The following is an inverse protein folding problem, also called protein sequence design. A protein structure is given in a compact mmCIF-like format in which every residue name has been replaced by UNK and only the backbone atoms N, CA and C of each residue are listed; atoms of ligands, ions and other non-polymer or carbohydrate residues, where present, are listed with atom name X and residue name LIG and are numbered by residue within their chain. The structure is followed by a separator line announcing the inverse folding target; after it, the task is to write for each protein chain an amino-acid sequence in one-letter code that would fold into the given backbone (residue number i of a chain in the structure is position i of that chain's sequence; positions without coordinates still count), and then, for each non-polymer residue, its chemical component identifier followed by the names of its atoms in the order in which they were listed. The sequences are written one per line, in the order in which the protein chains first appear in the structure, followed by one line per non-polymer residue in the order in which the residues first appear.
data_IF_584971791833
#
_entry.id   IF_584971791833
#
_cell.length_a   1.000
_cell.length_b   1.000
_cell.length_c   1.000
_cell.angle_alpha   90.00
_cell.angle_beta   90.00
_cell.angle_gamma   90.00
#
_symmetry.space_group_name_H-M   'P 1'
#
loop_
_entity.id
_entity.type
_entity.pdbx_description
1 polymer ?
#
# COMPACT_ATOMS: atom_id res chain seq x y z
N UNK A 1 35.30 -24.14 -96.74
CA UNK A 1 33.82 -23.74 -96.46
C UNK A 1 33.34 -23.88 -95.66
N UNK A 2 32.64 -22.76 -95.01
CA UNK A 2 31.91 -22.76 -93.98
C UNK A 2 31.96 -23.06 -92.75
N UNK A 3 32.72 -22.50 -92.13
CA UNK A 3 32.90 -23.30 -90.31
C UNK A 3 31.78 -22.58 -89.71
N UNK A 4 30.71 -23.15 -88.98
CA UNK A 4 29.65 -22.65 -88.58
C UNK A 4 30.36 -21.50 -86.75
N UNK A 5 30.49 -20.27 -86.62
CA UNK A 5 30.01 -19.81 -85.68
C UNK A 5 29.30 -20.33 -84.20
N UNK A 6 29.40 -20.87 -83.42
CA UNK A 6 28.34 -21.13 -82.14
C UNK A 6 28.51 -19.89 -81.68
N UNK A 7 27.17 -19.20 -81.38
CA UNK A 7 26.78 -18.12 -80.49
C UNK A 7 26.82 -18.50 -79.04
N UNK A 8 27.74 -18.11 -78.65
CA UNK A 8 27.25 -18.76 -76.43
C UNK A 8 26.45 -17.65 -76.13
N UNK A 9 24.82 -18.19 -75.55
CA UNK A 9 24.24 -17.54 -74.65
C UNK A 9 24.99 -17.76 -73.49
N UNK A 10 25.16 -16.65 -72.92
CA UNK A 10 25.58 -16.40 -71.33
C UNK A 10 24.17 -16.29 -70.70
N UNK A 11 23.52 -16.94 -70.04
CA UNK A 11 22.30 -16.05 -69.20
C UNK A 11 23.19 -15.46 -67.95
N UNK A 12 22.92 -14.15 -67.35
CA UNK A 12 23.30 -13.96 -67.01
C UNK A 12 21.95 -14.35 -65.33
N UNK A 13 22.38 -14.64 -64.09
CA UNK A 13 21.56 -15.35 -63.09
C UNK A 13 21.88 -14.07 -62.34
N UNK A 14 21.12 -13.46 -61.76
CA UNK A 14 20.84 -12.20 -61.16
C UNK A 14 20.59 -12.81 -59.91
N UNK A 15 21.25 -12.67 -58.84
CA UNK A 15 21.17 -13.15 -57.72
C UNK A 15 21.02 -12.19 -56.41
N UNK A 16 19.44 -12.03 -55.98
CA UNK A 16 18.87 -10.80 -55.58
C UNK A 16 19.14 -11.15 -53.85
N UNK A 17 20.40 -11.10 -53.13
CA UNK A 17 20.60 -10.89 -51.99
C UNK A 17 19.42 -9.87 -51.19
N UNK A 18 18.72 -10.70 -50.41
CA UNK A 18 17.67 -9.96 -49.60
C UNK A 18 18.30 -10.38 -48.35
N UNK A 19 19.11 -9.22 -48.07
CA UNK A 19 20.06 -9.27 -46.49
C UNK A 19 19.10 -8.58 -45.68
N UNK A 20 18.42 -9.99 -44.75
CA UNK A 20 17.91 -9.68 -43.38
C UNK A 20 18.74 -8.90 -42.53
N UNK A 21 18.50 -7.45 -42.78
CA UNK A 21 19.49 -6.64 -41.56
C UNK A 21 18.26 -7.32 -40.22
N UNK A 22 18.75 -8.04 -39.18
CA UNK A 22 18.32 -8.11 -38.10
C UNK A 22 19.26 -6.75 -37.56
N UNK A 23 18.50 -5.71 -37.22
CA UNK A 23 19.15 -4.27 -36.39
C UNK A 23 18.89 -5.22 -34.74
N UNK A 24 19.92 -5.30 -34.01
CA UNK A 24 19.97 -5.77 -32.62
C UNK A 24 18.58 -4.95 -32.15
N UNK A 25 17.65 -5.48 -31.64
CA UNK A 25 16.87 -4.84 -30.49
C UNK A 25 18.02 -4.18 -29.49
N UNK A 26 17.77 -2.91 -29.13
CA UNK A 26 18.94 -2.24 -28.45
C UNK A 26 18.10 -2.68 -27.03
N UNK A 27 19.18 -3.28 -26.45
CA UNK A 27 19.12 -4.04 -25.11
C UNK A 27 19.16 -2.71 -24.55
N UNK A 28 18.09 -2.46 -23.84
CA UNK A 28 18.31 -0.84 -22.40
C UNK A 28 18.92 -2.18 -21.24
N UNK A 29 20.33 -1.82 -21.51
CA UNK A 29 21.69 -1.76 -20.13
C UNK A 29 20.94 -1.11 -19.06
N UNK A 30 20.25 -1.13 -17.93
CA UNK A 30 20.49 -0.95 -17.12
C UNK A 30 21.79 0.03 -16.61
N UNK A 31 21.59 1.13 -15.55
CA UNK A 31 22.20 1.98 -14.78
C UNK A 31 23.10 0.51 -14.34
N UNK A 32 24.62 0.93 -13.62
CA UNK A 32 24.98 -0.09 -12.76
C UNK A 32 24.77 0.59 -11.61
N UNK A 33 23.74 0.89 -10.98
CA UNK A 33 23.35 1.83 -9.65
C UNK A 33 22.38 1.23 -9.14
N UNK A 34 21.80 0.84 -8.41
CA UNK A 34 21.24 0.04 -7.58
C UNK A 34 19.76 0.71 -7.43
N UNK A 35 18.71 0.02 -7.69
CA UNK A 35 17.06 0.62 -7.82
C UNK A 35 17.10 1.52 -6.61
N UNK A 36 16.82 2.61 -6.84
CA UNK A 36 16.22 3.68 -5.84
C UNK A 36 14.55 3.55 -5.53
N UNK A 37 14.56 4.08 -4.36
CA UNK A 37 13.11 3.95 -3.74
C UNK A 37 12.94 5.52 -3.31
N UNK A 38 11.36 6.03 -3.36
CA UNK A 38 11.36 7.28 -2.32
C UNK A 38 9.42 6.79 -2.15
N UNK A 39 9.07 6.81 -1.57
CA UNK A 39 7.75 7.53 -0.85
C UNK A 39 6.82 7.65 0.19
N UNK A 40 5.97 7.61 1.03
CA UNK A 40 5.50 7.83 2.31
C UNK A 40 4.14 7.80 2.45
N UNK A 41 3.62 7.19 3.48
CA UNK A 41 2.59 7.22 3.77
C UNK A 41 1.93 8.15 5.61
N UNK A 42 1.02 8.20 5.17
CA UNK A 42 0.40 9.34 6.28
C UNK A 42 -1.39 9.03 6.42
N UNK A 43 -2.04 9.30 7.54
CA UNK A 43 -2.59 8.31 8.40
C UNK A 43 -4.23 9.64 7.69
N UNK A 44 -3.55 11.17 8.45
CA UNK A 44 -4.22 11.95 8.61
C UNK A 44 -3.08 13.09 8.39
N UNK A 45 -3.51 14.45 7.42
CA UNK A 45 -2.64 15.37 7.22
C UNK A 45 -3.69 16.44 6.65
N UNK A 46 -3.84 17.45 7.85
CA UNK A 46 -4.87 18.57 7.83
C UNK A 46 -4.69 20.11 8.38
N UNK A 47 -4.22 20.43 6.94
CA UNK A 47 -4.53 22.44 7.11
C UNK A 47 -5.33 22.87 7.26
N UNK A 48 -6.02 23.43 8.46
CA UNK A 48 -6.99 24.31 8.60
C UNK A 48 -6.87 25.84 9.55
N UNK A 49 -7.29 27.02 8.11
CA UNK A 49 -7.05 28.33 8.64
C UNK A 49 -5.66 28.87 8.52
N UNK A 50 -5.00 27.77 7.82
CA UNK A 50 -3.15 27.95 7.50
C UNK A 50 -2.56 26.87 8.81
N UNK A 51 -2.71 26.46 9.62
CA UNK A 51 -2.47 25.72 10.77
C UNK A 51 -2.62 23.58 10.41
N UNK A 52 -1.39 23.61 10.74
CA UNK A 52 -0.64 21.98 9.73
C UNK A 52 -0.83 20.95 11.11
N UNK A 53 -1.92 19.86 10.60
CA UNK A 53 -1.79 19.08 12.00
C UNK A 53 -1.30 17.51 10.82
N UNK A 54 -0.87 16.71 11.87
CA UNK A 54 0.00 15.37 10.75
C UNK A 54 -0.43 14.08 11.95
N UNK A 55 -0.99 13.31 11.51
CA UNK A 55 -1.36 12.34 12.60
C UNK A 55 -0.53 10.67 11.74
N UNK A 56 -0.24 9.99 12.48
CA UNK A 56 0.72 8.85 11.48
C UNK A 56 1.05 8.91 10.53
N UNK A 57 2.18 9.72 10.60
CA UNK A 57 2.85 10.15 8.93
C UNK A 57 4.66 8.74 9.10
N UNK A 58 4.92 8.15 8.10
CA UNK A 58 5.95 7.20 8.34
C UNK A 58 7.41 7.98 7.82
N UNK A 59 7.14 9.87 7.55
CA UNK A 59 8.18 10.28 7.02
C UNK A 59 8.49 9.98 5.68
N UNK A 60 9.39 10.60 4.68
CA UNK A 60 9.83 10.22 3.55
C UNK A 60 10.69 8.90 3.65
N UNK A 61 11.12 8.12 2.54
CA UNK A 61 12.05 6.32 2.97
C UNK A 61 13.19 7.03 2.12
N UNK A 62 14.13 6.70 2.51
CA UNK A 62 15.55 6.89 2.12
C UNK A 62 15.19 6.28 0.80
N UNK A 63 16.40 6.93 -0.45
CA UNK A 63 16.50 6.37 -1.65
C UNK A 63 17.26 4.61 -1.69
N UNK A 64 18.01 4.06 -0.61
CA UNK A 64 18.04 3.00 -0.56
C UNK A 64 17.34 2.04 0.25
N UNK A 65 15.83 2.56 -0.03
CA UNK A 65 14.54 1.73 0.47
C UNK A 65 14.56 1.04 2.29
N UNK A 66 13.97 0.14 2.45
CA UNK A 66 13.83 0.15 3.96
C UNK A 66 12.40 -0.15 4.15
N UNK A 67 11.82 -0.19 5.31
CA UNK A 67 10.65 0.00 6.00
C UNK A 67 10.38 0.86 6.55
N UNK A 68 8.92 2.16 6.57
CA UNK A 68 9.04 3.05 7.91
C UNK A 68 7.17 2.45 8.04
N UNK A 69 6.87 2.93 9.46
CA UNK A 69 5.70 2.74 9.82
C UNK A 69 5.33 3.44 10.68
N UNK A 70 4.27 4.20 11.03
CA UNK A 70 3.66 4.53 11.89
C UNK A 70 2.24 4.28 12.21
N UNK A 71 1.67 4.46 13.39
CA UNK A 71 0.33 3.91 13.91
C UNK A 71 0.05 4.67 15.47
N UNK A 72 -1.15 4.73 15.57
CA UNK A 72 -2.06 5.31 16.66
C UNK A 72 -3.27 4.35 16.50
N UNK A 73 -3.62 3.99 17.85
CA UNK A 73 -4.75 3.51 18.37
C UNK A 73 -6.03 4.58 18.22
N UNK A 74 -5.83 5.59 18.55
CA UNK A 74 -6.83 6.32 19.05
C UNK A 74 -6.46 8.37 18.44
N UNK A 75 -6.92 8.31 17.27
CA UNK A 75 -6.80 9.87 16.80
C UNK A 75 -7.96 10.74 16.74
N UNK A 76 -7.52 11.97 17.63
CA UNK A 76 -8.64 13.09 18.06
C UNK A 76 -7.78 14.55 17.57
N UNK A 77 -7.89 15.40 16.60
CA UNK A 77 -7.55 16.45 16.32
C UNK A 77 -8.82 17.42 15.26
N UNK A 78 -8.98 18.19 15.73
CA UNK A 78 -9.85 19.53 15.21
C UNK A 78 -11.08 19.07 14.58
N UNK A 79 -11.76 18.38 15.33
CA UNK A 79 -13.06 18.04 14.62
C UNK A 79 -13.11 16.44 14.13
N UNK A 80 -11.62 15.73 13.72
CA UNK A 80 -11.59 14.56 13.43
C UNK A 80 -11.44 13.63 14.89
N UNK A 81 -12.28 12.62 14.62
CA UNK A 81 -11.94 11.30 14.88
C UNK A 81 -11.23 10.18 14.26
N UNK A 82 -11.07 9.22 14.63
CA UNK A 82 -10.12 7.95 13.87
C UNK A 82 -10.10 7.13 14.89
N UNK A 83 -9.69 5.77 14.67
CA UNK A 83 -9.16 4.79 15.55
C UNK A 83 -8.37 3.59 14.45
N UNK A 84 -7.22 3.20 14.77
CA UNK A 84 -6.60 2.10 14.33
C UNK A 84 -5.87 2.58 13.32
N UNK A 85 -5.23 4.19 13.23
CA UNK A 85 -4.48 4.37 12.12
C UNK A 85 -3.35 3.59 11.80
N UNK A 86 -2.98 3.34 10.11
CA UNK A 86 -1.75 2.91 10.28
C UNK A 86 -0.98 3.59 8.92
N UNK A 87 0.04 3.72 8.75
CA UNK A 87 0.55 4.08 7.53
C UNK A 87 1.95 3.45 7.58
N UNK A 88 2.32 2.57 6.22
CA UNK A 88 3.49 1.84 6.30
C UNK A 88 3.90 2.30 4.77
N UNK A 89 5.52 2.51 4.64
CA UNK A 89 6.17 3.03 3.14
C UNK A 89 7.03 1.57 3.08
N UNK A 90 7.35 1.01 1.85
CA UNK A 90 8.01 -0.05 2.15
C UNK A 90 8.82 0.40 0.42
N UNK A 91 10.23 -0.04 0.62
CA UNK A 91 11.12 0.14 -0.39
C UNK A 91 12.16 -0.90 -0.63
N UNK A 92 11.80 -1.98 -1.45
CA UNK A 92 12.52 -3.32 -1.78
C UNK A 92 12.82 -3.94 -2.73
N UNK A 93 13.81 -3.86 -3.46
CA UNK A 93 14.02 -5.29 -4.28
C UNK A 93 13.58 -4.63 -5.63
N UNK A 94 12.62 -4.53 -6.16
CA UNK A 94 12.08 -3.58 -7.47
C UNK A 94 11.27 -3.04 -6.70
N UNK A 95 10.54 -2.67 -5.48
CA UNK A 95 9.39 -1.98 -5.68
C UNK A 95 9.49 -1.13 -4.32
N UNK A 96 8.63 0.14 -4.81
CA UNK A 96 8.41 0.90 -3.64
C UNK A 96 6.56 0.39 -3.13
N UNK A 97 6.38 0.63 -2.30
CA UNK A 97 4.77 0.16 -1.79
C UNK A 97 4.55 1.03 -0.56
N UNK A 98 3.61 1.92 -0.94
CA UNK A 98 2.61 2.66 0.48
C UNK A 98 1.87 2.54 1.07
N UNK A 99 1.08 2.41 2.11
CA UNK A 99 -0.25 2.02 2.44
C UNK A 99 -0.47 2.93 3.49
N UNK A 100 -1.78 3.49 4.04
CA UNK A 100 -2.60 3.75 5.05
C UNK A 100 -3.66 3.56 5.21
N UNK A 101 -4.43 3.44 6.60
CA UNK A 101 -5.14 2.92 6.09
C UNK A 101 -6.16 3.46 7.97
N UNK A 102 -7.67 3.67 8.25
CA UNK A 102 -7.98 3.70 9.43
C UNK A 102 -9.13 3.46 9.44
N UNK A 103 -9.85 3.07 10.68
CA UNK A 103 -10.82 2.44 11.13
C UNK A 103 -11.88 3.89 11.73
N UNK A 104 -13.41 3.62 11.57
CA UNK A 104 -14.21 4.62 12.44
C UNK A 104 -13.82 5.62 12.32
N UNK A 105 -13.25 6.32 10.98
CA UNK A 105 -13.72 8.18 10.45
C UNK A 105 -15.01 8.88 10.65
N UNK A 106 -14.52 10.09 11.61
CA UNK A 106 -15.60 11.05 11.54
C UNK A 106 -14.81 12.59 11.30
N UNK A 107 -15.18 13.18 10.81
CA UNK A 107 -14.82 14.53 10.48
C UNK A 107 -16.05 15.61 10.45
N UNK A 108 -16.14 16.33 11.19
CA UNK A 108 -16.98 17.67 11.28
C UNK A 108 -16.13 18.70 11.02
N UNK A 109 -16.44 19.64 9.70
CA UNK A 109 -15.65 20.89 9.80
C UNK A 109 -16.85 21.85 9.54
N UNK A 110 -16.90 22.89 9.88
CA UNK A 110 -17.76 24.03 9.29
C UNK A 110 -18.89 23.54 8.83
N UNK A 111 -20.28 22.78 9.61
CA UNK A 111 -21.37 22.46 9.17
C UNK A 111 -21.41 21.04 8.25
N UNK A 112 -20.25 20.88 8.00
CA UNK A 112 -19.68 20.08 6.93
C UNK A 112 -19.57 18.39 8.26
N UNK A 113 -20.15 17.39 8.32
CA UNK A 113 -19.96 15.84 8.56
C UNK A 113 -19.50 15.11 7.65
N UNK A 114 -18.54 14.33 7.54
CA UNK A 114 -18.11 13.05 6.60
C UNK A 114 -17.60 11.65 8.03
N UNK A 115 -18.45 10.83 7.41
CA UNK A 115 -17.91 9.56 8.33
C UNK A 115 -17.67 8.55 7.31
N UNK A 116 -16.59 7.36 7.68
CA UNK A 116 -16.35 6.31 6.92
C UNK A 116 -16.09 4.84 8.29
N UNK A 117 -16.65 3.82 7.52
CA UNK A 117 -16.37 2.86 8.76
C UNK A 117 -15.03 2.13 8.69
N UNK A 118 -14.29 2.91 8.01
CA UNK A 118 -12.75 1.90 7.19
C UNK A 118 -12.47 2.65 5.80
N UNK A 119 -11.26 3.29 6.27
CA UNK A 119 -10.62 3.93 4.71
C UNK A 119 -9.11 3.45 4.85
N UNK A 120 -8.51 3.09 3.53
CA UNK A 120 -7.34 2.59 2.72
C UNK A 120 -7.27 3.31 1.64
N UNK A 121 -5.81 3.65 1.71
CA UNK A 121 -4.94 3.60 -0.11
C UNK A 121 -3.75 3.32 0.08
N UNK A 122 -3.22 2.89 -1.22
CA UNK A 122 -2.81 2.01 -1.62
C UNK A 122 -1.66 2.34 -2.81
N UNK A 123 -0.72 2.68 -2.85
CA UNK A 123 0.10 3.03 -4.00
C UNK A 123 1.64 2.37 -4.20
N UNK A 124 1.92 1.91 -5.31
CA UNK A 124 2.76 1.06 -5.97
C UNK A 124 3.23 1.32 -7.07
N UNK A 125 4.82 1.67 -7.17
CA UNK A 125 5.78 1.88 -8.06
C UNK A 125 6.88 0.76 -8.13
N UNK A 126 6.80 -0.14 -9.38
CA UNK A 126 7.69 -1.12 -9.53
C UNK A 126 8.47 -1.30 -10.44
N UNK A 127 9.67 -1.60 -10.54
CA UNK A 127 10.60 -2.63 -11.66
C UNK A 127 10.52 -3.33 -12.37
N UNK A 128 9.79 -3.61 -13.86
CA UNK A 128 10.08 -4.55 -15.10
C UNK A 128 10.63 -4.70 -15.64
N UNK A 129 10.80 -5.63 -16.83
CA UNK A 129 11.78 -5.85 -17.81
C UNK A 129 11.18 -4.56 -18.93
N UNK A 130 9.93 -3.93 -18.93
CA UNK A 130 9.50 -2.72 -19.48
C UNK A 130 9.53 -1.44 -18.86
N UNK A 131 10.24 -1.72 -18.27
CA UNK A 131 10.39 -0.37 -17.26
C UNK A 131 9.53 0.21 -16.15
N UNK A 132 9.74 0.97 -15.50
CA UNK A 132 8.66 1.63 -14.07
C UNK A 132 7.18 1.28 -14.76
N UNK A 133 6.56 0.51 -13.69
CA UNK A 133 4.78 0.40 -13.49
C UNK A 133 4.28 0.91 -12.42
N UNK A 134 3.18 1.68 -12.52
CA UNK A 134 2.38 2.06 -10.94
C UNK A 134 1.11 1.69 -11.14
N UNK A 135 0.85 1.38 -9.95
CA UNK A 135 -1.02 1.57 -9.65
C UNK A 135 -1.20 1.87 -8.62
N UNK A 136 -2.19 2.30 -8.38
CA UNK A 136 -3.01 2.61 -7.09
C UNK A 136 -4.34 2.64 -6.99
N UNK A 137 -4.88 2.61 -6.05
CA UNK A 137 -6.34 2.20 -5.48
C UNK A 137 -6.68 2.32 -3.90
N UNK A 138 -7.71 2.70 -3.77
CA UNK A 138 -8.44 3.07 -2.29
C UNK A 138 -9.67 1.92 -2.19
N UNK A 139 -9.62 1.76 -0.80
CA UNK A 139 -10.92 1.46 0.11
C UNK A 139 -11.92 2.06 0.79
N UNK A 140 -13.10 2.32 0.47
CA UNK A 140 -13.76 2.76 1.37
C UNK A 140 -15.04 2.35 1.58
N UNK A 141 -15.32 2.30 2.74
CA UNK A 141 -16.49 1.73 3.42
C UNK A 141 -17.13 2.46 4.16
N UNK A 142 -18.65 2.49 3.75
CA UNK A 142 -19.76 3.04 3.95
C UNK A 142 -19.52 4.42 4.71
N UNK A 143 -19.36 5.38 3.43
CA UNK A 143 -18.85 6.68 3.43
C UNK A 143 -20.26 7.10 3.29
N UNK A 144 -20.70 8.46 4.45
CA UNK A 144 -21.96 9.19 4.87
C UNK A 144 -21.15 10.94 4.23
N UNK A 145 -21.29 11.28 4.05
CA UNK A 145 -21.54 13.06 3.77
C UNK A 145 -22.63 13.52 3.99
N UNK A 146 -22.81 14.59 5.13
CA UNK A 146 -23.92 15.27 5.19
C UNK A 146 -24.96 14.49 5.99
N UNK A 147 -25.02 13.28 6.22
CA UNK A 147 -26.41 12.58 6.58
C UNK A 147 -26.25 11.34 5.35
N UNK A 148 -25.83 11.60 4.05
CA UNK A 148 -26.33 11.32 2.83
C UNK A 148 -25.06 10.06 2.64
N UNK A 149 -25.68 8.37 2.65
CA UNK A 149 -24.79 7.39 2.16
C UNK A 149 -24.12 7.87 0.37
N UNK A 150 -22.91 7.79 0.08
CA UNK A 150 -22.58 8.43 -0.87
C UNK A 150 -22.02 6.72 -1.34
N UNK A 151 -22.33 6.09 -2.85
CA UNK A 151 -21.92 5.02 -3.46
C UNK A 151 -20.62 5.33 -3.74
N UNK A 152 -19.44 4.38 -3.23
CA UNK A 152 -18.46 4.82 -4.04
C UNK A 152 -18.27 4.11 -4.80
N UNK A 153 -17.61 4.56 -6.33
CA UNK A 153 -17.28 3.89 -7.51
C UNK A 153 -16.25 2.95 -7.59
N UNK A 154 -15.16 3.21 -6.87
CA UNK A 154 -14.03 2.77 -7.20
C UNK A 154 -13.14 3.38 -8.28
N UNK A 155 -13.74 4.44 -9.46
CA UNK A 155 -13.30 4.84 -9.73
C UNK A 155 -12.26 5.64 -9.27
N UNK A 156 -11.05 6.46 -10.02
CA UNK A 156 -10.09 7.49 -9.98
C UNK A 156 -10.65 8.77 -9.62
N UNK A 157 -10.26 9.64 -8.34
CA UNK A 157 -10.97 11.05 -8.71
C UNK A 157 -12.58 11.13 -8.83
N UNK A 158 -13.14 10.22 -7.78
CA UNK A 158 -14.98 10.00 -7.77
C UNK A 158 -14.84 11.72 -6.62
N UNK A 159 -15.62 12.88 -7.32
CA UNK A 159 -16.16 14.09 -6.74
C UNK A 159 -17.80 14.24 -6.26
N UNK A 160 -17.45 14.03 -4.73
CA UNK A 160 -18.31 14.40 -3.83
C UNK A 160 -19.09 15.82 -3.40
N UNK A 161 -19.83 16.61 -3.87
CA UNK A 161 -19.72 17.84 -3.24
C UNK A 161 -19.91 18.91 -2.60
N UNK A 162 -19.59 19.63 -1.53
CA UNK A 162 -19.66 19.67 -0.32
C UNK A 162 -20.68 21.51 -0.58
N UNK A 163 -20.91 21.96 0.64
CA UNK A 163 -21.03 23.72 0.96
C UNK A 163 -19.49 23.98 0.79
N UNK A 164 -19.27 25.19 -0.13
CA UNK A 164 -18.03 25.87 0.13
C UNK A 164 -17.11 24.75 -0.58
N UNK A 165 -17.00 23.88 -0.81
CA UNK A 165 -15.92 22.59 -1.29
C UNK A 165 -16.44 21.10 -2.03
N UNK A 166 -15.53 19.85 -1.76
CA UNK A 166 -15.64 18.67 -2.19
C UNK A 166 -14.63 18.10 -1.34
N UNK A 167 -15.51 17.00 -1.28
CA UNK A 167 -14.53 15.39 -0.93
C UNK A 167 -14.52 14.55 -2.13
N UNK A 168 -12.74 14.49 -2.99
CA UNK A 168 -12.44 13.60 -3.68
C UNK A 168 -11.98 12.50 -3.00
N UNK A 169 -12.72 11.36 -3.81
CA UNK A 169 -12.75 10.14 -3.18
C UNK A 169 -11.67 9.12 -4.11
N UNK A 170 -10.92 8.43 -3.88
CA UNK A 170 -10.07 7.48 -4.86
C UNK A 170 -9.15 8.65 -5.27
N UNK A 171 -8.55 9.55 -4.95
CA UNK A 171 -7.89 10.51 -5.50
C UNK A 171 -6.67 10.10 -6.30
N UNK A 172 -6.23 9.95 -7.45
CA UNK A 172 -5.17 9.39 -7.93
C UNK A 172 -4.79 10.13 -8.67
N UNK A 173 -3.28 10.21 -9.07
CA UNK A 173 -2.24 11.11 -9.32
C UNK A 173 -0.99 10.35 -9.94
N UNK A 174 -0.45 10.03 -10.95
CA UNK A 174 0.56 9.59 -10.98
C UNK A 174 1.02 9.23 -12.24
N UNK A 175 2.62 9.27 -12.56
CA UNK A 175 3.46 9.25 -14.17
C UNK A 175 4.40 8.23 -13.65
N UNK A 176 5.21 8.16 -15.28
CA UNK A 176 5.94 7.41 -15.05
C UNK A 176 7.17 8.25 -16.56
N UNK A 177 8.25 8.65 -16.67
CA UNK A 177 9.04 8.91 -17.37
C UNK A 177 10.79 8.32 -17.18
N UNK A 178 10.92 7.89 -18.33
CA UNK A 178 12.30 7.08 -18.29
C UNK A 178 12.43 6.15 -17.23
N UNK A 179 13.07 6.41 -16.30
CA UNK A 179 13.27 4.78 -15.66
C UNK A 179 13.18 5.12 -14.41
N UNK A 180 11.73 6.14 -14.22
CA UNK A 180 11.01 6.44 -12.91
C UNK A 180 9.63 6.50 -12.90
N UNK A 181 8.81 5.38 -11.80
CA UNK A 181 7.63 5.89 -11.95
C UNK A 181 7.13 6.76 -9.87
N UNK A 182 5.97 7.43 -10.19
CA UNK A 182 5.62 7.76 -9.31
C UNK A 182 4.01 7.63 -9.11
N UNK A 183 3.41 7.29 -7.63
CA UNK A 183 1.82 7.19 -7.47
C UNK A 183 1.90 7.77 -6.14
N UNK A 184 1.19 8.53 -5.95
CA UNK A 184 -0.01 9.20 -4.90
C UNK A 184 -1.61 8.67 -5.25
N UNK A 185 -1.78 8.06 -3.74
CA UNK A 185 -3.12 7.97 -3.83
C UNK A 185 -3.98 8.40 -2.13
N UNK A 186 -4.75 9.17 -2.36
CA UNK A 186 -5.60 9.47 -1.04
C UNK A 186 -7.24 9.01 -1.42
N UNK A 187 -7.36 8.06 -0.33
CA UNK A 187 -8.48 7.59 -0.20
C UNK A 187 -9.70 8.51 0.11
N UNK A 188 -9.31 10.19 0.70
CA UNK A 188 -10.42 10.95 1.07
C UNK A 188 -9.19 12.09 1.23
N UNK A 189 -10.18 13.22 -0.02
CA UNK A 189 -9.30 14.70 -0.20
C UNK A 189 -10.49 15.47 0.39
N UNK A 190 -10.61 16.23 1.81
CA UNK A 190 -12.09 17.21 1.51
C UNK A 190 -11.00 19.03 1.50
N UNK A 191 -11.79 19.34 0.73
CA UNK A 191 -11.46 20.60 0.71
C UNK A 191 -12.43 21.87 1.04
N UNK A 192 -12.52 22.69 1.49
CA UNK A 192 -13.38 24.15 1.95
C UNK A 192 -12.32 24.99 1.05
N UNK A 193 -13.04 26.13 0.36
CA UNK A 193 -12.54 26.89 -0.23
C UNK A 193 -11.96 27.86 0.72
N UNK A 194 -10.90 28.17 1.54
CA UNK A 194 -10.58 29.20 1.65
C UNK A 194 -10.35 28.83 3.50
N UNK A 195 -10.82 27.42 3.61
CA UNK A 195 -10.85 27.47 5.02
C UNK A 195 -9.83 25.74 5.37
N UNK A 196 -9.75 25.01 4.76
CA UNK A 196 -9.70 23.53 4.92
C UNK A 196 -8.73 22.67 3.44
N UNK A 197 -7.97 22.19 3.68
CA UNK A 197 -7.85 21.20 2.82
C UNK A 197 -7.03 20.21 4.00
N UNK A 198 -8.25 18.73 3.52
CA UNK A 198 -7.58 17.91 4.46
C UNK A 198 -7.64 16.41 3.59
N UNK A 199 -6.26 15.59 3.87
CA UNK A 199 -6.41 14.33 3.46
C UNK A 199 -6.34 13.00 3.89
N UNK A 200 -6.86 12.23 4.14
CA UNK A 200 -7.11 10.84 4.95
C UNK A 200 -7.07 9.90 4.05
N UNK A 201 -6.12 9.29 4.75
CA UNK A 201 -5.51 7.83 4.44
C UNK A 201 -4.88 8.56 2.92
N UNK A 202 -3.36 8.83 2.96
CA UNK A 202 -2.28 9.33 1.98
C UNK A 202 -1.10 7.99 1.56
N UNK A 203 -1.22 7.77 0.47
CA UNK A 203 0.02 6.56 0.00
C UNK A 203 0.92 7.17 -0.99
N UNK A 204 1.95 7.38 -1.20
CA UNK A 204 2.95 7.96 -2.04
C UNK A 204 4.09 6.90 -2.37
N UNK A 205 4.10 6.59 -3.83
CA UNK A 205 5.32 5.49 -3.83
C UNK A 205 6.17 5.82 -5.21
N UNK A 206 7.72 5.91 -5.06
CA UNK A 206 8.33 6.24 -6.13
C UNK A 206 9.28 5.09 -6.42
N UNK A 207 9.38 5.09 -7.58
CA UNK A 207 10.71 4.23 -7.80
C UNK A 207 11.61 4.41 -8.72
N UNK A 208 13.04 4.45 -9.16
CA UNK A 208 14.03 4.86 -9.75
C UNK A 208 14.78 3.28 -10.51
N UNK A 209 14.33 2.85 -11.69
CA UNK A 209 14.62 1.72 -11.94
C UNK A 209 16.22 1.38 -12.62
N UNK A 210 17.11 0.42 -11.67
CA UNK A 210 18.24 -0.41 -11.53
C UNK A 210 18.20 -1.22 -11.71
N UNK A 211 19.30 -1.87 -11.21
CA UNK A 211 19.72 -3.04 -10.98
C UNK A 211 18.86 -3.56 -9.56
N UNK A 212 18.03 -4.38 -9.29
CA UNK A 212 17.45 -4.89 -8.11
C UNK A 212 18.68 -5.94 -7.25
N UNK A 213 18.75 -5.52 -5.74
CA UNK A 213 19.77 -5.98 -5.06
C UNK A 213 18.27 -6.38 -4.20
N UNK A 214 19.42 -7.68 -3.89
CA UNK A 214 18.39 -9.48 -3.38
C UNK A 214 19.53 -9.34 -1.74
N UNK A 215 18.81 -9.35 -0.40
CA UNK A 215 19.15 -9.86 0.57
C UNK A 215 17.76 -10.51 0.99
N UNK A 216 18.30 -11.67 1.75
CA UNK A 216 16.73 -12.48 1.98
C UNK A 216 16.80 -12.60 3.90
N UNK A 217 17.63 -11.68 4.28
CA UNK A 217 17.63 -11.65 5.21
C UNK A 217 16.40 -10.08 5.94
N UNK A 218 16.01 -9.49 4.99
CA UNK A 218 14.87 -8.41 4.87
C UNK A 218 13.99 -8.57 4.56
N UNK A 219 13.52 -9.97 4.91
CA UNK A 219 12.12 -10.13 4.58
C UNK A 219 11.38 -9.64 6.19
N UNK A 220 9.80 -9.23 5.90
CA UNK A 220 9.14 -8.90 6.50
C UNK A 220 7.63 -8.99 6.51
N UNK A 221 6.47 -8.94 7.00
CA UNK A 221 5.15 -8.36 6.96
C UNK A 221 4.35 -7.87 7.02
N UNK A 222 3.46 -6.83 6.43
CA UNK A 222 2.60 -5.77 7.15
C UNK A 222 1.56 -5.93 6.54
N UNK A 223 0.74 -5.14 7.03
CA UNK A 223 -1.09 -5.38 6.81
C UNK A 223 -2.09 -4.71 7.77
N UNK A 224 -2.80 -4.12 7.11
CA UNK A 224 -4.22 -4.16 8.17
C UNK A 224 -5.77 -3.95 7.48
N UNK A 225 -6.70 -3.87 8.27
CA UNK A 225 -7.99 -3.94 7.87
C UNK A 225 -8.67 -4.54 9.03
N UNK A 226 -9.49 -5.12 8.42
CA UNK A 226 -11.02 -6.06 9.47
C UNK A 226 -11.23 -7.41 9.13
N UNK A 227 -11.75 -8.37 10.39
CA UNK A 227 -12.59 -9.24 10.00
C UNK A 227 -13.40 -9.29 10.96
N UNK A 228 -14.59 -10.01 10.62
CA UNK A 228 -15.58 -10.03 11.75
C UNK A 228 -15.02 -10.99 13.46
N UNK A 229 -14.88 -10.35 14.74
CA UNK A 229 -14.54 -11.16 15.73
C UNK A 229 -15.20 -11.80 16.02
N UNK A 230 -15.29 -12.28 17.33
CA UNK A 230 -16.00 -13.23 18.10
C UNK A 230 -17.24 -13.09 18.88
N UNK A 231 -17.12 -11.64 19.09
CA UNK A 231 -18.72 -11.12 19.62
C UNK A 231 -19.69 -10.90 18.21
N UNK A 232 -18.91 -11.08 16.89
CA UNK A 232 -19.70 -10.94 16.07
C UNK A 232 -19.55 -9.71 15.43
N UNK A 233 -18.91 -8.36 16.57
CA UNK A 233 -18.40 -7.13 15.75
C UNK A 233 -17.27 -7.50 14.79
N UNK A 234 -17.41 -5.94 14.05
CA UNK A 234 -16.14 -5.66 13.44
C UNK A 234 -14.46 -5.46 14.26
N UNK A 235 -13.64 -6.22 13.82
CA UNK A 235 -12.64 -6.11 14.53
C UNK A 235 -11.57 -5.80 13.46
N UNK A 236 -11.17 -4.24 14.23
CA UNK A 236 -10.36 -3.58 12.69
C UNK A 236 -8.71 -3.83 13.98
N UNK A 237 -7.68 -4.21 12.81
CA UNK A 237 -6.28 -4.32 13.24
C UNK A 237 -5.23 -3.82 12.06
N UNK A 238 -4.37 -3.63 12.88
CA UNK A 238 -2.66 -3.32 12.11
C UNK A 238 -1.86 -4.32 12.75
N UNK A 239 -0.66 -5.32 11.73
CA UNK A 239 0.22 -5.90 12.02
C UNK A 239 1.59 -5.42 11.04
N UNK A 240 2.31 -5.65 11.76
CA UNK A 240 3.97 -5.66 11.01
C UNK A 240 5.03 -6.35 12.42
N UNK A 241 6.15 -6.55 11.22
CA UNK A 241 6.93 -7.97 11.70
C UNK A 241 7.47 -8.60 11.07
N UNK A 242 9.25 -8.70 11.09
CA UNK A 242 9.82 -9.20 10.40
C UNK A 242 11.32 -9.60 10.91
N UNK A 243 12.45 -10.01 9.62
CA UNK A 243 13.58 -11.05 9.95
C UNK A 243 14.31 -10.06 11.04
N UNK A 244 14.03 -8.77 11.04
CA UNK A 244 14.78 -7.41 11.67
C UNK A 244 14.41 -7.67 13.40
N UNK A 245 15.23 -7.98 14.38
CA UNK A 245 14.70 -8.46 15.59
C UNK A 245 14.22 -7.13 16.00
N UNK A 246 13.17 -7.08 16.81
CA UNK A 246 11.77 -5.96 17.46
C UNK A 246 11.50 -5.04 16.80
N UNK A 247 11.68 -5.17 15.13
CA UNK A 247 10.88 -4.61 14.71
C UNK A 247 9.45 -4.57 14.20
N UNK A 248 8.60 -3.73 14.38
CA UNK A 248 7.03 -4.17 13.78
C UNK A 248 6.21 -3.46 14.87
N UNK A 249 4.92 -4.02 14.92
CA UNK A 249 3.48 -3.61 15.67
C UNK A 249 2.45 -4.46 15.44
N UNK A 250 1.92 -4.63 17.05
CA UNK A 250 0.30 -4.98 16.67
C UNK A 250 -0.65 -3.95 16.90
N UNK A 251 -1.77 -3.31 16.56
CA UNK A 251 -2.68 -2.72 17.02
C UNK A 251 -4.24 -3.70 16.39
N UNK A 252 -4.89 -3.91 17.69
CA UNK A 252 -6.18 -4.22 17.46
C UNK A 252 -7.52 -3.97 18.49
N UNK A 253 -8.45 -3.72 17.91
CA UNK A 253 -9.85 -2.86 18.27
C UNK A 253 -10.84 -3.76 17.71
N UNK A 254 -11.68 -4.56 18.69
CA UNK A 254 -12.97 -5.30 18.31
C UNK A 254 -14.04 -4.55 19.48
N UNK A 255 -15.26 -4.21 18.69
CA UNK A 255 -16.15 -3.30 19.07
C UNK A 255 -17.58 -3.96 19.29
N UNK A 256 -17.43 -5.13 19.93
CA UNK A 256 -18.75 -5.64 20.75
C UNK A 256 -18.75 -5.33 21.88
N UNK A 257 -19.35 -6.04 23.11
CA UNK A 257 -20.15 -5.73 23.90
C UNK A 257 -19.07 -5.20 25.30
N UNK A 258 -18.35 -6.37 24.81
CA UNK A 258 -16.96 -6.08 26.18
C UNK A 258 -15.78 -5.82 25.00
N UNK A 259 -16.06 -4.39 24.92
CA UNK A 259 -15.14 -4.06 23.87
C UNK A 259 -13.60 -4.66 24.37
N UNK A 260 -12.68 -4.97 22.80
CA UNK A 260 -11.14 -5.10 23.45
C UNK A 260 -10.13 -4.30 22.52
N UNK A 261 -9.26 -3.94 23.67
CA UNK A 261 -8.20 -2.75 23.01
C UNK A 261 -7.23 -3.60 22.97
N UNK A 262 -6.12 -4.00 21.96
CA UNK A 262 -4.81 -4.50 22.17
C UNK A 262 -3.67 -3.76 21.17
N UNK A 263 -2.76 -2.97 22.09
CA UNK A 263 -1.15 -2.90 21.61
C UNK A 263 0.19 -3.40 22.40
N UNK A 264 0.62 -3.74 20.59
CA UNK A 264 1.74 -4.63 21.03
C UNK A 264 2.92 -3.18 21.99
N UNK A 265 3.59 -4.07 23.04
CA UNK A 265 4.84 -3.74 23.63
C UNK A 265 6.05 -3.50 23.39
N UNK A 266 6.34 -4.93 22.70
CA UNK A 266 7.23 -5.06 22.01
C UNK A 266 6.92 -6.67 21.24
N UNK A 267 7.46 -6.53 19.66
CA UNK A 267 7.65 -7.65 18.97
C UNK A 267 8.68 -8.10 19.38
N UNK A 268 8.37 -9.67 19.61
CA UNK A 268 9.80 -10.47 20.43
C UNK A 268 9.62 -11.85 19.33
N UNK A 269 8.85 -12.01 17.88
CA UNK A 269 8.95 -13.07 17.04
C UNK A 269 8.76 -12.85 15.89
N UNK A 270 9.37 -13.24 14.80
CA UNK A 270 8.85 -13.61 13.53
C UNK A 270 9.00 -14.99 13.12
N UNK A 271 8.17 -15.53 12.79
CA UNK A 271 8.51 -17.12 12.23
C UNK A 271 7.48 -17.17 11.03
N UNK A 272 8.43 -17.87 9.85
CA UNK A 272 8.16 -18.81 8.82
C UNK A 272 6.94 -19.61 8.77
N UNK A 273 5.84 -19.73 8.77
CA UNK A 273 5.17 -20.76 9.17
C UNK A 273 4.97 -21.56 7.46
N UNK A 274 5.57 -21.17 6.61
CA UNK A 274 5.28 -22.02 5.64
C UNK A 274 4.39 -21.07 4.49
N UNK A 275 4.69 -20.79 2.90
CA UNK A 275 3.82 -20.72 1.93
C UNK A 275 4.39 -18.62 2.43
N UNK A 276 2.96 -18.59 2.32
CA UNK A 276 2.46 -16.96 2.67
C UNK A 276 2.21 -16.30 3.84
N UNK A 277 2.50 -17.34 4.90
CA UNK A 277 2.14 -17.31 6.45
C UNK A 277 2.91 -16.93 7.07
N UNK A 278 3.09 -15.85 7.51
CA UNK A 278 4.02 -15.50 8.85
C UNK A 278 3.51 -15.20 9.87
N UNK A 279 3.99 -15.48 11.06
CA UNK A 279 3.64 -15.55 12.40
C UNK A 279 4.38 -13.84 12.86
N UNK A 280 4.02 -12.97 13.98
CA UNK A 280 4.05 -12.26 14.60
C UNK A 280 3.93 -12.32 16.07
N UNK A 281 5.04 -12.18 17.09
CA UNK A 281 4.70 -12.26 18.32
C UNK A 281 5.25 -11.54 19.42
N UNK A 282 4.59 -11.31 20.42
CA UNK A 282 5.11 -10.02 21.08
C UNK A 282 4.50 -10.08 22.83
N UNK A 283 4.88 -8.78 22.72
CA UNK A 283 4.05 -8.29 24.56
C UNK A 283 3.04 -7.52 24.00
N UNK A 284 1.90 -7.39 25.07
CA UNK A 284 0.85 -6.33 24.62
C UNK A 284 0.23 -5.82 26.05
N UNK A 285 0.01 -4.45 26.01
CA UNK A 285 -1.21 -4.20 26.66
C UNK A 285 -2.63 -4.67 25.85
N UNK A 286 -3.12 -5.44 27.04
CA UNK A 286 -4.55 -6.06 26.93
C UNK A 286 -5.56 -5.20 27.95
N UNK A 287 -6.25 -3.99 27.09
CA UNK A 287 -7.20 -3.15 28.21
C UNK A 287 -6.39 -2.72 29.24
N UNK A 288 -4.88 -2.43 29.16
CA UNK A 288 -4.69 -1.64 29.84
C UNK A 288 -3.78 -2.93 31.44
N UNK A 289 -3.92 -4.19 30.69
CA UNK A 289 -3.48 -5.08 31.12
C UNK A 289 -2.06 -5.67 30.56
N UNK A 290 -1.02 -6.15 30.91
CA UNK A 290 -0.16 -6.67 30.77
C UNK A 290 -0.42 -8.07 29.96
N UNK A 291 0.09 -8.48 28.86
CA UNK A 291 0.01 -10.05 27.74
C UNK A 291 0.88 -10.15 26.99
N UNK A 292 0.23 -10.97 25.87
CA UNK A 292 1.30 -11.62 24.80
C UNK A 292 0.43 -11.82 24.39
N UNK A 293 0.56 -11.80 22.38
CA UNK A 293 0.02 -11.99 21.91
C UNK A 293 1.01 -13.16 20.41
N UNK A 294 0.33 -13.77 19.29
CA UNK A 294 0.11 -14.00 18.68
C UNK A 294 -0.38 -13.88 17.25
N UNK A 295 0.30 -12.84 16.13
CA UNK A 295 -0.67 -12.62 14.91
C UNK A 295 -0.18 -13.57 13.75
N UNK A 296 -1.01 -14.55 13.20
CA UNK A 296 -0.65 -15.02 11.99
C UNK A 296 -1.09 -14.46 10.82
N UNK A 297 -0.16 -13.88 10.31
CA UNK A 297 -0.98 -13.36 8.54
C UNK A 297 -0.91 -14.39 7.60
N UNK A 298 -1.55 -14.08 6.28
CA UNK A 298 -1.68 -14.41 5.32
C UNK A 298 -1.65 -13.50 3.97
N UNK A 299 -0.11 -13.03 3.04
CA UNK A 299 -0.88 -12.70 1.96
C UNK A 299 -1.08 -13.57 0.69
N UNK A 300 -2.38 -13.66 0.26
CA UNK A 300 -2.97 -14.65 -0.77
C UNK A 300 -3.59 -14.20 -2.03
N UNK A 301 -2.38 -12.99 -2.70
CA UNK A 301 -3.00 -12.01 -3.59
C UNK A 301 -3.86 -10.72 -3.21
N UNK A 302 -3.66 -10.09 -4.78
CA UNK A 302 -4.36 -8.72 -4.42
C UNK A 302 -5.50 -8.94 -5.49
N UNK A 303 -6.31 -8.44 -4.94
CA UNK A 303 -6.88 -7.96 -4.44
C UNK A 303 -7.02 -8.11 -2.99
N UNK A 304 -6.54 -7.85 -1.78
CA UNK A 304 -6.02 -8.71 -0.34
C UNK A 304 -7.74 -9.36 0.09
N UNK A 305 -8.66 -9.07 -0.53
CA UNK A 305 -9.78 -9.59 0.33
C UNK A 305 -9.66 -11.33 0.42
N UNK A 306 -8.56 -12.54 -0.06
CA UNK A 306 -8.33 -13.10 -0.28
C UNK A 306 -7.24 -13.46 1.21
N UNK A 307 -6.72 -12.53 1.50
CA UNK A 307 -5.83 -12.41 2.77
C UNK A 307 -6.81 -13.12 4.29
N UNK A 308 -5.48 -13.45 5.12
CA UNK A 308 -6.30 -13.88 6.17
C UNK A 308 -5.03 -13.24 7.40
N UNK A 309 -6.24 -13.06 8.72
CA UNK A 309 -5.77 -12.74 9.88
C UNK A 309 -6.21 -13.42 10.98
N UNK A 310 -5.21 -13.88 12.14
CA UNK A 310 -5.52 -14.56 13.34
C UNK A 310 -4.76 -14.03 14.18
N UNK A 311 -5.61 -13.79 15.23
CA UNK A 311 -4.53 -12.95 16.63
C UNK A 311 -5.16 -14.04 17.94
N UNK A 312 -4.15 -13.95 18.48
CA UNK A 312 -4.68 -15.48 19.67
C UNK A 312 -3.75 -14.39 21.13
N UNK A 313 -4.23 -14.24 22.05
CA UNK A 313 -3.49 -13.53 23.37
C UNK A 313 -3.89 -14.80 24.70
N UNK A 314 -2.94 -13.89 25.50
CA UNK A 314 -2.62 -14.94 26.35
C UNK A 314 -3.71 -15.01 27.39
N UNK A 315 -4.53 -14.48 27.39
CA UNK A 315 -6.00 -14.06 27.95
C UNK A 315 -7.23 -15.07 27.88
N UNK A 316 -6.69 -16.01 26.20
CA UNK A 316 -7.33 -17.25 25.91
C UNK A 316 -8.54 -16.49 25.08
N UNK A 317 -8.19 -14.89 24.83
CA UNK A 317 -9.04 -14.33 23.46
C UNK A 317 -8.08 -14.98 22.32
N UNK A 318 -9.32 -15.11 21.38
CA UNK A 318 -8.68 -15.66 19.55
C UNK A 318 -9.49 -15.20 18.74
N UNK A 319 -9.17 -14.71 17.70
CA UNK A 319 -10.26 -14.08 16.57
C UNK A 319 -9.09 -14.46 15.26
N UNK A 320 -9.93 -15.02 14.28
CA UNK A 320 -9.87 -15.33 13.08
C UNK A 320 -10.74 -14.81 11.80
N UNK A 321 -10.12 -14.70 10.88
CA UNK A 321 -11.02 -14.70 9.50
C UNK A 321 -10.31 -14.40 8.00
N UNK A 322 -10.81 -14.54 7.20
CA UNK A 322 -10.53 -13.99 6.02
C UNK A 322 -10.97 -12.12 6.45
N UNK A 323 -10.04 -11.69 5.62
CA UNK A 323 -10.37 -9.69 5.40
C UNK A 323 -11.81 -9.48 4.53
N UNK A 324 -12.87 -8.88 5.32
CA UNK A 324 -13.74 -8.35 5.01
C UNK A 324 -13.23 -7.00 4.67
N UNK A 325 -12.21 -6.72 4.72
CA UNK A 325 -11.27 -5.51 3.65
C UNK A 325 -10.17 -5.18 4.62
N UNK A 326 -9.14 -4.51 3.91
CA UNK A 326 -7.81 -4.46 4.21
C UNK A 326 -6.92 -5.40 3.46
N UNK A 327 -5.76 -5.44 3.80
CA UNK A 327 -4.50 -6.43 3.09
C UNK A 327 -3.48 -6.30 3.85
N UNK A 328 -2.96 -7.61 3.51
CA UNK A 328 -1.71 -8.42 3.36
C UNK A 328 -0.60 -8.07 2.95
N UNK A 329 0.84 -7.41 2.88
CA UNK A 329 1.51 -8.09 2.24
C UNK A 329 3.12 -8.89 2.74
N UNK A 330 3.42 -9.92 2.46
CA UNK A 330 4.57 -10.17 2.49
C UNK A 330 5.41 -9.90 1.34
N UNK A 331 6.52 -8.81 1.95
CA UNK A 331 8.09 -8.33 1.18
C UNK A 331 9.22 -9.46 1.34
N UNK A 332 9.51 -9.48 0.19
CA UNK A 332 9.89 -10.86 0.06
C UNK A 332 11.37 -10.14 -1.22
N UNK A 333 12.49 -10.05 -0.80
CA UNK A 333 13.65 -9.09 -1.58
C UNK A 333 14.04 -9.67 -2.50
N UNK A 334 14.05 -11.02 -2.73
CA UNK A 334 14.57 -12.21 -3.70
C UNK A 334 13.22 -13.04 -4.52
N UNK A 335 11.92 -12.24 -4.51
CA UNK A 335 11.01 -12.65 -5.58
C UNK A 335 11.09 -12.23 -6.91
#
# INVERSE_FOLDING_TARGET
MVQRRVRRWTASLVVVLLGVLLWPAPSRAWPTDATTFSGQATGVRATVLGITAVLADTGPLPPSGGAREASLLDASAGGLSAEVVRASTIGQGDRTRSEASLANVSLTLQGNAISASFLAARATAACTDRGPQISGGSEVADLIVNGQPIAVTGSPNQVVPLPFGSVIVNEQEGSTSGATGEMTVNALHVTLTGVADIVIASAHADVGCAQNVCDPSKEFVTGGGWITGPSGAKANFAVAGGKEPGWGHLIYSEHGSAALRVKATAITGYTNLGGTVRRVEGTADVNGQPGTFQADVADNGEPGRADTFALRLSNGYAASGMLDGGNIQLHSPCQ
#
